data_IF_284084825034
#
_entry.id   IF_284084825034
#
_cell.length_a   1.000
_cell.length_b   1.000
_cell.length_c   1.000
_cell.angle_alpha   90.00
_cell.angle_beta   90.00
_cell.angle_gamma   90.00
#
_symmetry.space_group_name_H-M   'P 1'
#
loop_
_entity.id
_entity.type
_entity.pdbx_description
1 polymer ?
#
# COMPACT_ATOMS: atom_id res chain seq x y z
N UNK A 1 38.31 -74.34 17.66
CA UNK A 1 37.34 -73.20 18.24
C UNK A 1 37.90 -71.60 18.21
N UNK A 2 37.62 -71.02 17.32
CA UNK A 2 37.62 -69.78 17.68
C UNK A 2 36.75 -68.64 17.21
N UNK A 3 36.42 -67.86 18.85
CA UNK A 3 35.42 -67.08 19.28
C UNK A 3 35.81 -65.32 18.57
N UNK A 4 35.28 -64.88 17.21
CA UNK A 4 35.34 -63.69 16.82
C UNK A 4 34.80 -62.82 17.90
N UNK A 5 35.94 -62.35 18.32
CA UNK A 5 35.62 -60.82 19.44
C UNK A 5 34.96 -60.16 18.63
N UNK A 6 33.71 -59.59 19.12
CA UNK A 6 33.23 -58.20 18.76
C UNK A 6 34.12 -57.37 19.69
N UNK A 7 34.43 -56.26 18.52
CA UNK A 7 35.04 -55.18 19.01
C UNK A 7 33.55 -54.07 19.08
N UNK A 8 33.41 -53.85 19.96
CA UNK A 8 32.51 -52.71 20.65
C UNK A 8 33.14 -51.46 20.45
N UNK A 9 32.69 -50.67 19.35
CA UNK A 9 32.96 -49.14 19.27
C UNK A 9 32.16 -48.49 20.76
N UNK A 10 32.69 -47.85 21.40
CA UNK A 10 32.28 -47.03 22.49
C UNK A 10 32.35 -45.39 21.75
N UNK A 11 31.30 -45.13 20.97
CA UNK A 11 31.20 -43.72 20.09
C UNK A 11 30.89 -42.92 21.99
N UNK A 12 31.81 -42.30 22.26
CA UNK A 12 31.87 -41.02 23.17
C UNK A 12 31.27 -40.23 22.32
N UNK A 13 30.08 -39.80 22.99
CA UNK A 13 29.30 -38.74 22.66
C UNK A 13 29.77 -37.78 23.68
N UNK A 14 30.77 -36.57 22.89
CA UNK A 14 31.04 -35.63 23.18
C UNK A 14 29.50 -34.45 23.44
N UNK A 15 29.30 -34.22 24.91
CA UNK A 15 27.97 -33.26 25.04
C UNK A 15 28.74 -32.08 24.45
N UNK A 16 28.23 -31.42 23.10
CA UNK A 16 28.87 -30.49 22.65
C UNK A 16 28.27 -29.15 23.32
N UNK A 17 28.87 -28.91 24.36
CA UNK A 17 28.36 -27.39 25.14
C UNK A 17 28.65 -26.28 24.00
N UNK A 18 28.68 -25.75 23.36
CA UNK A 18 28.71 -24.75 22.30
C UNK A 18 29.06 -23.18 23.06
N UNK A 19 30.16 -22.52 22.78
CA UNK A 19 30.38 -21.18 23.40
C UNK A 19 29.32 -20.64 23.74
N UNK A 20 29.55 -20.86 25.03
CA UNK A 20 27.93 -19.90 26.23
C UNK A 20 27.64 -18.58 25.47
N UNK A 21 26.24 -18.18 25.22
CA UNK A 21 26.19 -17.04 25.33
C UNK A 21 26.41 -15.96 25.12
N UNK A 22 27.34 -14.64 25.23
CA UNK A 22 27.51 -13.47 25.84
C UNK A 22 26.68 -13.01 26.47
N UNK A 23 25.07 -13.74 26.43
CA UNK A 23 23.94 -12.82 27.32
C UNK A 23 23.57 -13.63 27.87
N UNK A 24 22.47 -13.08 28.66
CA UNK A 24 21.43 -13.96 29.84
C UNK A 24 20.71 -13.52 29.21
N UNK A 25 19.11 -14.19 29.65
CA UNK A 25 18.10 -14.05 29.50
C UNK A 25 17.38 -12.55 29.76
N UNK A 26 17.86 -12.29 30.70
CA UNK A 26 17.36 -10.62 31.62
C UNK A 26 18.18 -9.71 30.56
N UNK A 27 19.55 -9.83 29.47
CA UNK A 27 19.78 -8.88 28.86
C UNK A 27 19.11 -8.87 27.71
N UNK A 28 18.37 -10.40 27.55
CA UNK A 28 17.91 -10.32 26.39
C UNK A 28 16.17 -9.43 26.23
N UNK A 29 16.04 -9.30 27.80
CA UNK A 29 14.62 -8.51 28.19
C UNK A 29 15.01 -7.39 27.79
N UNK A 30 16.23 -6.75 28.50
CA UNK A 30 16.52 -5.56 28.38
C UNK A 30 16.49 -4.90 26.96
N UNK A 31 17.22 -5.63 26.43
CA UNK A 31 17.28 -5.53 24.66
C UNK A 31 15.69 -5.01 23.99
N UNK A 32 14.77 -5.96 24.58
CA UNK A 32 13.54 -5.83 24.23
C UNK A 32 13.03 -4.66 24.56
N UNK A 33 13.10 -4.45 25.58
CA UNK A 33 12.71 -3.10 26.29
C UNK A 33 13.03 -2.04 25.46
N UNK A 34 14.50 -1.92 25.31
CA UNK A 34 14.88 -0.64 24.23
C UNK A 34 14.69 -0.47 23.03
N UNK A 35 14.45 -1.53 22.28
CA UNK A 35 13.78 -1.66 20.96
C UNK A 35 12.16 -1.74 20.59
N UNK A 36 11.61 -1.99 22.15
CA UNK A 36 10.27 -1.50 21.91
C UNK A 36 10.19 -0.45 22.05
N UNK A 37 10.36 0.57 23.00
CA UNK A 37 10.43 2.14 23.48
C UNK A 37 10.57 2.78 22.01
N UNK A 38 11.92 2.54 21.32
CA UNK A 38 11.71 2.91 19.77
C UNK A 38 12.34 1.54 18.43
N UNK A 39 11.33 1.35 18.00
CA UNK A 39 11.26 0.50 16.66
C UNK A 39 12.04 1.00 15.57
N UNK A 40 12.09 2.20 15.47
CA UNK A 40 13.45 2.19 14.40
C UNK A 40 14.74 2.24 14.64
N UNK A 41 15.23 2.38 15.67
CA UNK A 41 16.61 2.31 15.96
C UNK A 41 17.26 1.30 15.23
N UNK A 42 18.58 1.48 14.50
CA UNK A 42 19.39 0.76 14.16
C UNK A 42 19.93 -0.33 15.33
N UNK A 43 20.55 -1.96 15.03
CA UNK A 43 21.01 -2.69 15.57
C UNK A 43 22.50 -2.30 16.38
N UNK A 44 22.98 -1.39 15.67
CA UNK A 44 24.36 -0.49 16.37
C UNK A 44 24.22 0.60 17.53
N UNK A 45 22.67 1.33 16.76
CA UNK A 45 22.67 2.26 18.11
C UNK A 45 21.89 1.10 19.39
N UNK A 46 21.11 0.49 18.84
CA UNK A 46 20.60 -0.41 20.23
C UNK A 46 21.76 -1.12 20.95
N UNK A 47 22.80 -1.53 20.23
CA UNK A 47 23.95 -1.69 20.98
C UNK A 47 24.97 -1.22 21.70
N UNK A 48 24.91 0.56 20.99
CA UNK A 48 25.45 1.28 22.17
C UNK A 48 24.59 1.82 23.05
N UNK A 49 23.32 2.30 22.76
CA UNK A 49 22.39 1.98 24.40
C UNK A 49 22.28 1.16 24.85
N UNK A 50 22.64 -0.27 25.31
CA UNK A 50 22.83 -1.13 25.89
C UNK A 50 24.08 -1.17 26.54
N UNK A 51 25.17 -1.04 25.97
CA UNK A 51 26.60 -0.44 26.54
C UNK A 51 26.14 0.65 27.85
N UNK A 52 25.60 1.74 27.50
CA UNK A 52 25.32 2.08 28.67
C UNK A 52 24.62 2.43 29.74
N UNK A 53 23.82 1.16 29.42
CA UNK A 53 23.17 0.71 30.55
C UNK A 53 23.39 -0.65 30.48
N UNK A 54 24.42 -1.41 30.39
CA UNK A 54 25.08 -2.79 30.86
C UNK A 54 26.93 -2.64 30.62
N UNK A 55 27.68 -3.22 31.57
CA UNK A 55 28.59 -3.23 31.37
C UNK A 55 29.11 -4.49 30.20
N UNK A 56 28.67 -5.05 29.81
CA UNK A 56 28.67 -5.57 28.71
C UNK A 56 28.54 -5.38 27.18
N UNK A 57 29.62 -5.65 26.42
CA UNK A 57 30.06 -5.09 25.01
C UNK A 57 29.37 -6.05 24.53
N UNK A 58 28.35 -5.93 23.77
CA UNK A 58 27.64 -6.36 22.45
C UNK A 58 28.22 -5.33 20.89
N UNK A 59 28.45 -6.28 20.31
CA UNK A 59 28.71 -5.56 18.97
C UNK A 59 26.99 -5.47 18.19
N UNK A 60 26.72 -4.86 17.08
CA UNK A 60 25.72 -4.69 16.48
C UNK A 60 25.15 -5.98 15.80
N UNK A 61 26.16 -6.88 15.22
CA UNK A 61 25.89 -7.83 14.59
C UNK A 61 25.23 -8.71 15.76
N UNK A 62 25.32 -8.99 16.46
CA UNK A 62 25.17 -9.62 17.96
C UNK A 62 23.37 -9.09 18.02
N UNK A 63 23.53 -7.92 18.66
CA UNK A 63 22.25 -7.57 18.79
C UNK A 63 21.29 -8.45 17.33
N UNK A 64 21.80 -8.09 16.40
CA UNK A 64 20.85 -8.29 15.04
C UNK A 64 20.29 -9.60 15.29
N UNK A 65 21.76 -10.42 15.55
CA UNK A 65 21.07 -12.17 16.08
C UNK A 65 20.38 -12.61 16.59
N UNK A 66 20.67 -11.65 17.89
CA UNK A 66 18.98 -12.07 19.10
C UNK A 66 17.66 -12.08 18.65
N UNK A 67 17.89 -10.68 18.12
CA UNK A 67 16.42 -10.18 17.58
C UNK A 67 16.24 -11.15 16.76
N UNK A 68 16.60 -11.36 15.98
CA UNK A 68 16.53 -12.96 14.43
C UNK A 68 15.59 -14.26 15.72
N UNK A 69 16.64 -14.14 16.58
CA UNK A 69 16.31 -15.77 17.47
C UNK A 69 14.70 -15.37 17.97
N UNK A 70 14.54 -14.53 18.52
CA UNK A 70 13.38 -14.29 19.10
C UNK A 70 12.63 -13.52 18.49
N UNK A 71 12.38 -13.83 17.17
CA UNK A 71 11.44 -13.65 15.93
C UNK A 71 11.12 -12.32 15.38
N UNK A 72 12.09 -11.43 15.61
CA UNK A 72 12.06 -10.21 15.11
C UNK A 72 12.75 -9.83 13.88
N UNK A 73 11.86 -9.03 12.65
CA UNK A 73 12.84 -8.84 11.50
C UNK A 73 12.85 -7.49 11.34
N UNK A 74 13.92 -7.15 10.75
CA UNK A 74 13.90 -5.36 10.19
C UNK A 74 12.76 -5.34 8.96
N UNK A 75 12.04 -4.49 8.87
CA UNK A 75 11.17 -3.79 8.01
C UNK A 75 11.31 -2.67 7.42
N UNK A 76 11.16 -2.10 6.14
CA UNK A 76 11.33 -0.83 5.78
C UNK A 76 9.72 -0.28 6.00
N UNK A 77 9.09 0.89 7.28
CA UNK A 77 8.04 1.30 6.92
C UNK A 77 7.77 1.66 5.49
N UNK A 78 6.39 2.02 5.28
CA UNK A 78 5.40 2.00 4.16
C UNK A 78 5.88 3.56 4.71
N UNK A 79 5.77 4.41 3.41
CA UNK A 79 5.55 5.38 3.41
C UNK A 79 4.27 6.12 3.68
N UNK A 80 3.92 6.43 4.28
CA UNK A 80 2.33 7.14 4.24
C UNK A 80 2.28 8.62 4.26
N UNK A 81 1.25 9.48 3.56
CA UNK A 81 1.10 10.83 3.75
C UNK A 81 0.56 11.47 5.26
N UNK A 82 1.68 12.38 5.86
CA UNK A 82 1.15 12.87 7.02
C UNK A 82 -0.08 13.46 7.17
N UNK A 83 -1.24 12.99 7.94
CA UNK A 83 -2.46 13.84 8.33
C UNK A 83 -2.15 14.84 9.14
N UNK A 84 -2.59 16.09 9.17
CA UNK A 84 -2.70 16.77 10.25
C UNK A 84 -4.41 16.34 10.84
N UNK A 85 -4.19 16.74 12.26
CA UNK A 85 -5.12 15.95 12.94
C UNK A 85 -6.66 16.43 13.04
N UNK A 86 -7.10 17.80 12.10
CA UNK A 86 -8.09 18.01 11.41
C UNK A 86 -8.66 16.98 10.32
N UNK A 87 -7.81 16.32 9.58
CA UNK A 87 -7.68 15.84 8.58
C UNK A 87 -8.51 14.52 9.20
N UNK A 88 -7.87 14.05 9.94
CA UNK A 88 -7.93 12.27 10.51
C UNK A 88 -8.99 12.73 11.54
N UNK A 89 -9.84 13.53 11.96
CA UNK A 89 -11.31 13.91 12.40
C UNK A 89 -12.10 13.94 11.70
N UNK A 90 -12.26 14.81 10.51
CA UNK A 90 -12.35 14.53 9.21
C UNK A 90 -12.91 12.91 8.75
N UNK A 91 -11.66 12.21 8.74
CA UNK A 91 -12.11 11.44 7.89
C UNK A 91 -12.55 10.13 9.10
N UNK A 92 -12.35 10.33 10.30
CA UNK A 92 -13.04 9.52 11.31
C UNK A 92 -14.66 9.62 11.61
N UNK A 93 -15.11 11.04 11.14
CA UNK A 93 -16.69 11.10 11.27
C UNK A 93 -17.17 10.38 9.45
N UNK A 94 -16.55 10.66 8.37
CA UNK A 94 -16.85 10.60 7.65
C UNK A 94 -17.39 8.53 7.49
N UNK A 95 -16.08 7.98 8.01
CA UNK A 95 -16.13 6.40 8.21
C UNK A 95 -17.13 6.02 9.50
N UNK A 96 -17.21 6.53 9.96
CA UNK A 96 -18.11 6.71 11.04
C UNK A 96 -20.03 6.80 10.64
N UNK A 97 -19.85 7.91 9.94
CA UNK A 97 -21.45 8.21 9.40
C UNK A 97 -22.01 7.24 8.04
N UNK A 98 -20.48 6.32 7.12
CA UNK A 98 -20.97 5.51 6.56
C UNK A 98 -20.57 3.74 6.80
N UNK A 99 -20.07 3.41 8.06
CA UNK A 99 -19.60 1.89 8.66
C UNK A 99 -20.93 1.52 8.43
N UNK A 100 -21.93 1.55 8.14
CA UNK A 100 -22.97 0.64 7.93
C UNK A 100 -23.74 0.61 6.60
N UNK A 101 -23.39 1.62 5.88
CA UNK A 101 -23.29 1.41 4.15
C UNK A 101 -22.85 0.03 3.59
N UNK A 102 -24.00 -0.58 2.69
CA UNK A 102 -24.02 -1.70 1.99
C UNK A 102 -24.06 -1.74 0.64
N UNK A 103 -25.05 -1.48 -0.12
CA UNK A 103 -25.73 -1.55 -1.30
C UNK A 103 -25.73 0.14 -1.31
N UNK A 104 -25.97 1.03 -0.53
CA UNK A 104 -25.81 2.27 -0.88
C UNK A 104 -24.37 2.89 -1.36
N UNK A 105 -23.12 2.00 -1.03
CA UNK A 105 -22.35 2.40 -2.38
C UNK A 105 -22.33 2.35 -3.56
N UNK A 106 -23.55 1.24 -3.81
CA UNK A 106 -23.76 0.91 -5.60
C UNK A 106 -24.07 2.32 -6.32
N UNK A 107 -24.38 3.36 -5.18
CA UNK A 107 -25.42 4.73 -5.64
C UNK A 107 -24.27 5.60 -6.22
N UNK A 108 -23.23 5.10 -5.31
CA UNK A 108 -22.10 6.42 -5.31
C UNK A 108 -21.22 5.99 -6.60
N UNK A 109 -21.20 7.59 -7.20
CA UNK A 109 -20.02 7.36 -8.38
C UNK A 109 -18.97 8.71 -8.24
N UNK A 110 -17.74 7.39 -8.10
CA UNK A 110 -16.55 7.76 -7.88
C UNK A 110 -16.20 8.66 -9.21
N UNK A 111 -15.10 9.76 -8.81
CA UNK A 111 -14.61 10.51 -10.10
C UNK A 111 -13.19 10.94 -9.77
N UNK A 112 -12.37 10.97 -10.40
CA UNK A 112 -10.95 11.60 -9.84
C UNK A 112 -9.87 11.80 -11.53
N UNK A 113 -9.34 12.82 -10.99
CA UNK A 113 -8.13 12.67 -12.28
C UNK A 113 -7.10 12.10 -11.76
N UNK A 114 -5.99 11.63 -12.87
CA UNK A 114 -4.65 11.03 -12.83
C UNK A 114 -3.78 11.71 -13.89
N UNK A 115 -2.62 12.50 -12.85
CA UNK A 115 -1.23 12.32 -14.62
C UNK A 115 -0.22 11.39 -14.17
N UNK A 116 -0.59 10.50 -15.26
CA UNK A 116 -0.05 9.58 -16.23
C UNK A 116 1.93 10.09 -16.76
N UNK A 117 2.52 9.72 -16.24
CA UNK A 117 4.20 9.95 -16.62
C UNK A 117 4.69 9.02 -17.36
N UNK A 118 5.30 8.90 -18.59
CA UNK A 118 6.11 7.88 -19.34
C UNK A 118 7.24 8.41 -19.40
N UNK A 119 7.90 7.84 -18.55
CA UNK A 119 9.40 8.59 -18.32
C UNK A 119 10.59 8.30 -19.67
N UNK A 120 9.87 7.16 -20.41
CA UNK A 120 11.11 6.35 -21.81
C UNK A 120 10.88 7.16 -22.83
N UNK A 121 9.11 7.73 -22.86
CA UNK A 121 9.15 8.43 -23.95
C UNK A 121 8.69 9.73 -23.72
N UNK A 122 9.27 10.43 -22.45
CA UNK A 122 8.88 11.60 -21.66
C UNK A 122 7.58 12.17 -22.22
N UNK A 123 6.52 11.34 -22.27
CA UNK A 123 5.02 11.56 -22.72
C UNK A 123 4.16 12.20 -21.07
N UNK A 124 3.34 12.77 -20.83
CA UNK A 124 2.73 13.06 -19.82
C UNK A 124 0.96 13.16 -20.18
N UNK A 125 0.21 12.02 -19.79
CA UNK A 125 -1.14 12.28 -20.14
C UNK A 125 -1.94 12.48 -19.17
N UNK A 126 -2.81 13.39 -19.19
CA UNK A 126 -3.96 13.76 -18.07
C UNK A 126 -5.04 13.00 -18.08
N UNK A 127 -5.53 12.39 -16.94
CA UNK A 127 -6.86 11.81 -17.29
C UNK A 127 -7.91 11.76 -16.40
N UNK A 128 -9.04 11.95 -16.72
CA UNK A 128 -10.49 12.18 -16.01
C UNK A 128 -11.07 10.59 -16.16
N UNK A 129 -11.62 10.26 -15.23
CA UNK A 129 -12.75 9.02 -15.11
C UNK A 129 -14.14 8.72 -14.09
N UNK A 130 -14.45 8.52 -14.26
CA UNK A 130 -15.87 8.51 -13.10
C UNK A 130 -16.02 6.52 -13.25
N UNK A 131 -16.68 6.68 -12.09
CA UNK A 131 -16.85 5.21 -12.11
C UNK A 131 -17.91 5.13 -11.05
N UNK A 132 -19.49 4.19 -11.12
CA UNK A 132 -20.05 3.79 -10.40
C UNK A 132 -20.15 2.48 -9.62
N UNK A 133 -20.26 2.24 -8.21
CA UNK A 133 -20.12 0.82 -7.66
C UNK A 133 -19.03 0.07 -8.54
N UNK A 134 -19.69 -1.27 -9.37
CA UNK A 134 -19.48 -2.06 -10.00
C UNK A 134 -18.93 -2.22 -11.32
N UNK A 135 -19.05 -1.19 -11.77
CA UNK A 135 -19.51 -0.56 -14.01
C UNK A 135 -18.71 0.47 -14.05
N UNK A 136 -18.44 0.38 -15.58
CA UNK A 136 -17.35 1.05 -16.04
C UNK A 136 -18.04 2.37 -16.39
N UNK A 137 -17.19 3.43 -15.74
CA UNK A 137 -17.66 4.73 -16.35
C UNK A 137 -16.90 5.46 -17.25
N UNK A 138 -17.72 6.68 -17.77
CA UNK A 138 -16.57 7.27 -18.61
C UNK A 138 -15.02 7.79 -18.37
N UNK A 139 -14.56 7.63 -19.28
CA UNK A 139 -13.03 8.18 -19.69
C UNK A 139 -12.75 9.56 -20.40
N UNK A 140 -11.94 10.49 -19.76
CA UNK A 140 -11.58 11.43 -20.84
C UNK A 140 -9.82 11.44 -20.78
N UNK A 141 -9.31 11.31 -22.01
CA UNK A 141 -7.95 11.56 -21.75
C UNK A 141 -7.82 12.83 -22.60
N UNK A 142 -6.65 13.69 -21.57
CA UNK A 142 -5.78 15.11 -21.78
C UNK A 142 -4.52 15.00 -22.41
N UNK A 143 -3.94 15.57 -23.68
CA UNK A 143 -2.64 15.69 -24.04
C UNK A 143 -2.26 16.90 -23.42
N UNK A 144 -1.03 16.66 -21.88
CA UNK A 144 -0.61 17.92 -21.37
C UNK A 144 -1.79 17.48 -19.88
N UNK A 145 -1.18 18.32 -19.31
CA UNK A 145 -1.66 18.73 -17.66
C UNK A 145 -3.16 19.48 -18.04
N UNK A 146 -4.46 18.89 -17.24
CA UNK A 146 -5.59 19.92 -16.99
C UNK A 146 -5.51 20.64 -16.29
N UNK A 147 -6.18 21.46 -16.91
CA UNK A 147 -6.09 22.92 -15.79
C UNK A 147 -7.80 22.87 -15.00
N UNK A 148 -8.04 23.36 -14.21
CA UNK A 148 -9.23 24.16 -13.10
C UNK A 148 -10.11 24.41 -14.07
N UNK A 149 -10.54 25.03 -14.92
CA UNK A 149 -12.06 25.31 -16.05
C UNK A 149 -11.70 23.75 -16.90
N UNK A 150 -10.97 23.15 -17.21
CA UNK A 150 -10.62 22.21 -18.33
C UNK A 150 -11.56 20.89 -17.36
N UNK A 151 -11.26 20.75 -16.27
CA UNK A 151 -11.74 19.61 -14.96
C UNK A 151 -13.22 20.10 -14.63
N UNK A 152 -13.51 21.30 -14.84
CA UNK A 152 -15.39 21.41 -14.20
C UNK A 152 -15.79 21.14 -15.26
N UNK A 153 -15.48 21.57 -16.90
CA UNK A 153 -16.33 21.69 -18.09
C UNK A 153 -16.20 19.80 -18.02
N UNK A 154 -15.11 18.77 -18.28
CA UNK A 154 -15.28 17.55 -17.94
C UNK A 154 -16.25 16.77 -17.44
N UNK A 155 -16.16 17.53 -15.85
CA UNK A 155 -17.50 17.08 -14.85
C UNK A 155 -18.71 17.42 -15.30
N UNK A 156 -18.85 18.69 -15.72
CA UNK A 156 -20.44 19.42 -16.23
C UNK A 156 -20.94 18.50 -17.57
N UNK A 157 -19.91 18.46 -18.84
CA UNK A 157 -19.86 17.87 -20.17
C UNK A 157 -20.15 16.09 -19.81
N UNK A 158 -19.43 15.49 -19.04
CA UNK A 158 -19.29 14.05 -19.01
C UNK A 158 -20.40 13.09 -18.09
N UNK A 159 -20.44 13.65 -16.92
CA UNK A 159 -20.79 13.18 -15.76
C UNK A 159 -22.40 13.27 -15.97
N UNK A 160 -22.97 14.05 -16.22
CA UNK A 160 -24.35 14.27 -16.72
C UNK A 160 -24.77 13.20 -17.90
N UNK A 161 -24.15 13.20 -18.54
CA UNK A 161 -24.09 12.42 -20.10
C UNK A 161 -24.21 10.92 -19.46
N UNK A 162 -23.16 10.62 -18.55
CA UNK A 162 -22.79 9.04 -18.14
C UNK A 162 -23.95 8.64 -17.16
N UNK A 163 -24.68 9.92 -16.19
CA UNK A 163 -25.81 9.33 -15.21
C UNK A 163 -26.89 9.09 -16.08
N UNK A 164 -27.47 10.23 -16.98
CA UNK A 164 -28.79 10.14 -17.84
C UNK A 164 -28.56 8.64 -18.96
N UNK A 165 -27.67 8.32 -19.34
CA UNK A 165 -27.64 6.81 -20.20
C UNK A 165 -27.67 5.49 -19.19
N UNK A 166 -26.72 5.61 -17.41
CA UNK A 166 -26.75 4.08 -16.97
C UNK A 166 -27.64 4.37 -15.97
N UNK A 167 -28.63 5.28 -15.48
CA UNK A 167 -29.48 5.98 -14.35
C UNK A 167 -30.51 5.99 -14.83
N UNK A 168 -31.50 5.40 -14.37
CA UNK A 168 -33.29 5.89 -14.94
C UNK A 168 -33.67 7.16 -14.20
N UNK A 169 -35.07 7.17 -14.55
CA UNK A 169 -35.55 9.24 -13.76
C UNK A 169 -34.88 8.91 -12.77
N UNK A 170 -34.99 7.67 -11.49
CA UNK A 170 -34.54 8.43 -10.11
C UNK A 170 -33.52 9.12 -9.86
N UNK A 171 -32.53 9.49 -11.02
CA UNK A 171 -31.42 9.73 -10.49
C UNK A 171 -31.89 11.40 -10.78
N UNK A 172 -32.77 11.74 -12.07
CA UNK A 172 -33.62 12.76 -11.85
C UNK A 172 -34.47 13.29 -11.09
N UNK A 173 -35.43 12.67 -11.05
CA UNK A 173 -36.46 12.92 -9.53
C UNK A 173 -35.53 12.95 -7.71
N UNK A 174 -34.44 12.85 -7.95
CA UNK A 174 -33.74 12.74 -6.61
C UNK A 174 -32.30 13.78 -6.89
N UNK A 175 -32.36 14.81 -6.59
CA UNK A 175 -31.30 15.83 -6.27
C UNK A 175 -29.99 14.75 -6.23
N UNK A 176 -28.90 15.53 -7.10
CA UNK A 176 -28.02 14.82 -6.85
C UNK A 176 -27.17 15.32 -5.85
N UNK A 177 -26.84 14.88 -4.75
CA UNK A 177 -25.97 15.13 -3.44
C UNK A 177 -24.63 14.99 -3.84
N UNK A 178 -24.11 15.99 -3.37
CA UNK A 178 -22.65 15.49 -3.62
C UNK A 178 -22.26 15.08 -1.97
N UNK A 179 -21.37 13.52 -2.39
CA UNK A 179 -21.29 13.16 -0.88
C UNK A 179 -20.36 14.06 -0.38
N UNK A 180 -20.78 14.16 1.15
CA UNK A 180 -19.63 15.17 2.40
C UNK A 180 -18.24 14.51 2.91
N UNK A 181 -17.50 14.98 1.04
CA UNK A 181 -16.70 14.30 1.21
C UNK A 181 -15.48 15.58 1.98
N UNK A 182 -14.42 14.57 2.92
CA UNK A 182 -12.58 15.28 3.30
C UNK A 182 -12.00 15.32 2.38
N UNK A 183 -11.43 16.95 1.49
CA UNK A 183 -10.95 16.87 0.69
C UNK A 183 -9.37 16.57 1.57
N UNK A 184 -8.28 15.47 0.75
CA UNK A 184 -7.40 14.59 1.08
C UNK A 184 -7.31 13.47 1.50
N UNK A 185 -8.72 12.99 1.25
CA UNK A 185 -9.12 10.97 1.33
C UNK A 185 -8.75 10.46 0.33
N UNK A 186 -7.96 10.88 -1.00
CA UNK A 186 -7.24 10.04 -1.69
C UNK A 186 -7.34 7.75 -1.28
N UNK A 187 -7.17 7.69 -0.38
CA UNK A 187 -7.49 6.30 0.36
C UNK A 187 -8.45 6.07 0.24
N UNK A 188 -9.97 6.84 0.64
CA UNK A 188 -11.47 6.39 0.55
C UNK A 188 -11.49 6.43 -1.11
N UNK A 189 -10.96 6.69 -2.02
CA UNK A 189 -11.31 6.74 -3.21
C UNK A 189 -11.29 5.29 -4.20
N UNK A 190 -12.13 4.54 -4.31
CA UNK A 190 -11.91 3.39 -4.74
C UNK A 190 -11.04 3.56 -6.39
N UNK A 191 -11.02 4.38 -7.21
CA UNK A 191 -10.81 4.76 -8.63
C UNK A 191 -9.36 5.51 -8.58
N UNK A 192 -8.76 5.09 -6.97
CA UNK A 192 -7.31 5.20 -7.31
C UNK A 192 -6.56 4.38 -6.86
N UNK A 193 -7.15 2.86 -6.64
CA UNK A 193 -6.62 1.76 -6.55
C UNK A 193 -6.99 1.32 -8.47
N UNK A 194 -7.98 1.84 -9.13
CA UNK A 194 -7.84 1.30 -10.79
C UNK A 194 -6.71 2.22 -11.47
N UNK A 195 -6.49 3.70 -11.19
CA UNK A 195 -5.16 4.11 -11.53
C UNK A 195 -3.90 3.47 -11.25
N UNK A 196 -3.96 3.01 -9.79
CA UNK A 196 -2.59 2.27 -9.32
C UNK A 196 -2.25 1.33 -10.37
N UNK A 197 -3.94 0.16 -10.31
CA UNK A 197 -3.59 -0.83 -11.56
C UNK A 197 -2.99 -0.52 -13.04
N UNK A 198 -3.64 0.77 -13.42
CA UNK A 198 -3.33 1.45 -15.16
C UNK A 198 -2.00 1.66 -14.77
N UNK A 199 -1.13 2.50 -14.15
CA UNK A 199 -0.12 2.69 -13.65
C UNK A 199 1.04 1.35 -13.56
N UNK A 200 0.78 0.34 -12.94
CA UNK A 200 1.59 -0.81 -12.75
C UNK A 200 1.68 -1.65 -13.92
N UNK A 201 0.66 -1.66 -15.08
CA UNK A 201 0.32 -2.10 -16.24
C UNK A 201 1.08 -1.55 -17.36
N UNK A 202 1.18 -0.19 -17.42
CA UNK A 202 1.46 1.00 -17.62
C UNK A 202 3.53 0.50 -17.72
N UNK A 203 3.97 0.44 -16.65
CA UNK A 203 5.12 0.50 -16.59
C UNK A 203 5.90 -1.03 -17.32
N UNK A 204 5.21 -2.12 -17.25
CA UNK A 204 5.32 -3.45 -17.81
C UNK A 204 5.21 -3.03 -19.53
N UNK A 205 4.54 -2.94 -20.06
CA UNK A 205 4.48 -3.08 -21.22
C UNK A 205 5.22 -1.85 -22.48
N UNK A 206 5.49 -0.75 -21.52
CA UNK A 206 6.42 0.71 -22.52
C UNK A 206 5.56 1.14 -23.76
N UNK A 207 4.61 1.45 -23.77
CA UNK A 207 3.96 2.08 -24.74
C UNK A 207 5.22 2.99 -25.53
N UNK A 208 5.63 3.52 -26.26
CA UNK A 208 6.23 4.45 -27.50
C UNK A 208 5.71 5.31 -27.90
N UNK A 209 4.72 5.77 -28.34
CA UNK A 209 3.83 6.89 -28.65
C UNK A 209 2.71 7.35 -27.43
N UNK A 210 1.76 8.48 -27.89
CA UNK A 210 0.67 9.03 -27.46
C UNK A 210 -0.35 8.05 -27.84
N UNK A 211 -0.40 7.34 -28.68
CA UNK A 211 -1.91 6.50 -29.41
C UNK A 211 -1.63 5.80 -28.75
N UNK A 212 -0.53 4.31 -28.78
CA UNK A 212 -0.28 3.30 -28.01
C UNK A 212 -0.69 3.56 -26.80
N UNK A 213 -0.63 4.44 -25.89
CA UNK A 213 -0.96 5.11 -24.66
C UNK A 213 -2.10 5.22 -24.25
N UNK A 214 -2.98 6.19 -24.97
CA UNK A 214 -4.54 6.00 -25.34
C UNK A 214 -4.88 4.83 -25.05
N UNK A 215 -4.47 3.98 -26.35
CA UNK A 215 -5.42 2.55 -26.39
C UNK A 215 -5.30 1.86 -25.29
N UNK A 216 -4.38 1.28 -24.76
CA UNK A 216 -3.82 0.75 -23.79
C UNK A 216 -4.65 1.56 -22.52
N UNK A 217 -4.75 2.50 -22.17
CA UNK A 217 -5.77 3.39 -20.49
C UNK A 217 -7.23 2.54 -21.15
N UNK A 218 -7.66 2.72 -22.51
CA UNK A 218 -8.85 2.56 -23.02
C UNK A 218 -9.29 1.21 -22.37
N UNK A 219 -8.20 0.20 -22.85
CA UNK A 219 -8.31 -1.30 -23.08
C UNK A 219 -8.20 -1.23 -21.43
N UNK A 220 -6.97 -1.22 -20.75
CA UNK A 220 -7.31 -1.51 -19.58
C UNK A 220 -8.71 -1.01 -18.79
N UNK A 221 -8.98 0.40 -18.79
CA UNK A 221 -9.93 0.63 -18.07
C UNK A 221 -11.58 0.43 -18.43
N UNK A 222 -11.45 -0.60 -19.34
CA UNK A 222 -12.96 -1.23 -19.71
C UNK A 222 -12.54 -2.86 -19.44
N UNK A 223 -11.36 -3.33 -19.42
CA UNK A 223 -10.84 -4.39 -18.81
C UNK A 223 -11.32 -4.87 -17.20
N UNK A 224 -11.00 -3.55 -16.84
CA UNK A 224 -11.28 -3.85 -15.26
C UNK A 224 -12.64 -3.94 -14.74
N UNK A 225 -13.67 -4.18 -15.56
CA UNK A 225 -15.32 -3.94 -15.74
C UNK A 225 -15.59 -5.43 -16.43
N UNK A 226 -14.43 -6.22 -17.17
CA UNK A 226 -15.14 -7.61 -17.56
C UNK A 226 -14.76 -8.50 -16.78
N UNK A 227 -15.28 -9.32 -16.38
CA UNK A 227 -15.26 -10.36 -15.40
C UNK A 227 -14.25 -11.12 -15.97
N UNK A 228 -13.47 -10.96 -17.07
CA UNK A 228 -12.41 -11.60 -17.53
C UNK A 228 -10.71 -11.15 -16.86
N UNK A 229 -10.98 -11.09 -15.16
CA UNK A 229 -9.63 -11.65 -14.40
C UNK A 229 -9.82 -12.43 -13.22
#
# INVERSE_FOLDING_TARGET
MCQKGKAEFIFFKFNEQGRKKPSTEDDDRQLLYIMKKDRTKSSQMLAAEWILSNDKKLCGSTVRRRLISMGYKSYTAKRKPLRTPAQIKKHLTFAKDHQYWSNEWNNVIWNDEAHLKFLIAKIALSVWGCMPGDACGSLIIYTGKMNGPAYIKTIQDALPIFIENKFDTWFKDNNINVLKWSASSRDLNPIENLWYYIDKEFKKSRPTNAGQLQTMIEDLWIGCYSNEM
#
